data_IF_903853098080
#
_entry.id   IF_903853098080
#
_cell.length_a   1.000
_cell.length_b   1.000
_cell.length_c   1.000
_cell.angle_alpha   90.00
_cell.angle_beta   90.00
_cell.angle_gamma   90.00
#
_symmetry.space_group_name_H-M   'P 1'
#
loop_
_entity.id
_entity.type
_entity.pdbx_description
1 polymer ?
#
# COMPACT_ATOMS: atom_id res chain seq x y z
N UNK A 1 13.34 -23.07 -8.46
CA UNK A 1 13.68 -21.26 -8.55
C UNK A 1 13.76 -20.69 -7.10
N UNK A 2 14.31 -20.50 -6.28
CA UNK A 2 14.22 -19.67 -4.83
C UNK A 2 13.55 -18.69 -5.63
N UNK A 3 12.60 -17.89 -5.16
CA UNK A 3 11.52 -16.73 -5.47
C UNK A 3 12.33 -15.55 -4.37
N UNK A 4 13.37 -14.85 -4.53
CA UNK A 4 13.83 -13.86 -3.96
C UNK A 4 12.57 -12.54 -3.95
N UNK A 5 11.89 -12.39 -3.06
CA UNK A 5 11.09 -11.37 -2.90
C UNK A 5 11.05 -10.07 -2.52
N UNK A 6 10.93 -9.38 -3.44
CA UNK A 6 11.51 -7.61 -3.22
C UNK A 6 9.90 -7.04 -1.72
N UNK A 7 10.21 -6.46 -1.00
CA UNK A 7 9.40 -6.11 0.03
C UNK A 7 9.68 -4.32 -0.22
N UNK A 8 8.78 -3.15 0.00
CA UNK A 8 8.78 -1.95 0.07
C UNK A 8 7.55 -1.88 1.44
N UNK A 9 8.22 -1.34 2.55
CA UNK A 9 6.97 -0.38 3.65
C UNK A 9 6.63 0.67 2.85
N UNK A 10 5.47 1.01 2.77
CA UNK A 10 4.72 2.06 2.51
C UNK A 10 3.68 2.70 4.17
N UNK A 11 3.80 4.10 4.00
CA UNK A 11 3.08 4.45 4.99
C UNK A 11 1.78 4.97 4.68
N UNK A 12 0.69 4.85 5.15
CA UNK A 12 -0.47 5.14 5.17
C UNK A 12 -0.87 6.64 5.77
N UNK A 13 -1.38 7.30 4.79
CA UNK A 13 -1.28 8.97 5.10
C UNK A 13 -3.01 8.99 5.03
N UNK A 14 -3.16 10.50 5.85
CA UNK A 14 -4.58 10.57 5.72
C UNK A 14 -5.53 10.99 4.62
N UNK A 15 -4.85 11.25 3.69
CA UNK A 15 -5.64 11.12 2.03
C UNK A 15 -5.59 10.21 1.60
N UNK A 16 -5.08 8.93 1.94
CA UNK A 16 -5.30 7.67 1.50
C UNK A 16 -6.59 7.20 2.17
N UNK A 17 -7.13 7.79 2.93
CA UNK A 17 -8.47 7.52 3.76
C UNK A 17 -9.65 7.93 3.05
N UNK A 18 -10.85 6.80 2.04
CA UNK A 18 -11.81 7.22 2.30
C UNK A 18 -12.83 7.92 3.07
N UNK A 19 -14.10 8.10 2.86
CA UNK A 19 -15.29 8.81 3.45
C UNK A 19 -16.00 7.10 4.16
N UNK A 20 -15.68 5.93 3.63
CA UNK A 20 -15.44 4.38 4.34
C UNK A 20 -14.60 4.53 5.40
N UNK A 21 -13.54 5.16 5.86
CA UNK A 21 -13.16 5.11 6.89
C UNK A 21 -11.91 4.06 6.81
N UNK A 22 -11.55 3.84 5.52
CA UNK A 22 -10.43 2.62 5.01
C UNK A 22 -9.65 2.93 4.27
N UNK A 23 -8.55 2.61 3.64
CA UNK A 23 -7.72 2.79 2.49
C UNK A 23 -8.40 2.74 0.98
N UNK A 24 -8.46 4.13 0.06
CA UNK A 24 -9.24 3.89 -0.96
C UNK A 24 -8.55 2.30 -1.74
N UNK A 25 -9.43 1.65 -2.28
CA UNK A 25 -9.16 0.73 -3.28
C UNK A 25 -7.91 1.47 -4.51
N UNK A 26 -8.05 2.52 -4.83
CA UNK A 26 -7.40 3.50 -6.10
C UNK A 26 -5.57 3.77 -5.32
N UNK A 27 -5.97 3.84 -4.12
CA UNK A 27 -4.42 4.08 -3.36
C UNK A 27 -3.87 2.29 -3.26
N UNK A 28 -4.23 1.30 -3.34
CA UNK A 28 -3.66 0.20 -3.64
C UNK A 28 -3.16 -0.42 -4.94
N UNK A 29 -3.97 0.70 -5.82
CA UNK A 29 -3.16 0.46 -7.34
C UNK A 29 -1.77 1.30 -7.85
N UNK A 30 -1.95 2.11 -6.64
CA UNK A 30 -0.44 3.44 -6.75
C UNK A 30 0.35 2.78 -6.04
N UNK A 31 0.28 2.13 -4.97
CA UNK A 31 1.70 1.15 -4.22
C UNK A 31 2.41 0.53 -5.03
N UNK A 32 1.08 -0.54 -5.63
CA UNK A 32 1.48 -1.72 -6.49
C UNK A 32 1.99 -1.11 -7.50
N UNK A 33 2.66 -0.12 -8.50
CA UNK A 33 3.32 0.97 -9.53
C UNK A 33 3.81 1.47 -8.57
N UNK A 34 3.87 2.00 -7.64
CA UNK A 34 5.52 2.50 -6.73
C UNK A 34 6.38 1.23 -6.43
N UNK A 35 5.87 -0.03 -5.92
CA UNK A 35 6.69 -1.10 -5.82
C UNK A 35 7.21 -1.82 -7.14
N UNK A 36 6.01 -1.83 -8.17
CA UNK A 36 6.69 -2.57 -9.26
C UNK A 36 8.10 -1.65 -9.47
N UNK A 37 8.36 -0.33 -9.63
CA UNK A 37 8.97 0.64 -10.43
C UNK A 37 10.35 0.63 -9.09
N UNK A 38 9.94 0.79 -8.14
CA UNK A 38 11.53 0.43 -6.50
C UNK A 38 11.85 -1.07 -6.82
N UNK A 39 10.95 -2.00 -7.43
CA UNK A 39 11.62 -3.54 -7.81
C UNK A 39 12.47 -3.45 -8.71
N UNK A 40 12.51 -2.79 -9.82
CA UNK A 40 12.59 -2.93 -11.25
C UNK A 40 13.99 -1.61 -11.19
N UNK A 41 13.99 -0.48 -10.42
CA UNK A 41 15.13 0.49 -10.25
C UNK A 41 16.44 -0.71 -9.40
N UNK A 42 15.79 -1.45 -8.65
CA UNK A 42 16.81 -2.53 -7.34
C UNK A 42 17.41 -3.26 -8.34
N UNK A 43 17.07 -3.87 -9.46
CA UNK A 43 17.65 -5.00 -9.99
C UNK A 43 17.96 -4.55 -11.15
N UNK A 44 18.04 -3.55 -11.96
CA UNK A 44 17.66 -2.88 -13.37
C UNK A 44 19.61 -2.40 -13.42
N UNK A 45 20.55 -2.64 -14.07
CA UNK A 45 21.46 -1.52 -14.66
C UNK A 45 20.86 -0.02 -14.74
N UNK A 46 22.15 0.57 -14.61
CA UNK A 46 21.93 2.36 -14.75
C UNK A 46 21.31 2.47 -16.64
N UNK A 47 22.19 2.07 -17.33
CA UNK A 47 21.73 1.58 -18.63
C UNK A 47 20.52 1.27 -18.84
N UNK A 48 20.18 0.02 -18.57
CA UNK A 48 18.75 -0.51 -18.73
C UNK A 48 17.98 0.14 -18.10
N UNK A 49 17.59 0.91 -17.07
CA UNK A 49 16.92 2.33 -16.38
C UNK A 49 16.81 3.48 -17.33
N UNK A 50 17.75 3.58 -18.46
CA UNK A 50 17.77 4.73 -19.84
C UNK A 50 17.28 4.69 -20.83
N UNK A 51 17.32 3.21 -21.21
CA UNK A 51 17.16 2.41 -22.18
C UNK A 51 15.83 1.58 -22.71
N UNK A 52 15.71 1.01 -21.81
CA UNK A 52 14.47 0.37 -21.35
C UNK A 52 13.09 1.39 -20.63
N UNK A 53 11.99 1.21 -21.48
CA UNK A 53 10.64 1.37 -21.07
C UNK A 53 10.32 0.28 -20.39
N UNK A 54 9.11 0.14 -19.57
CA UNK A 54 8.27 -1.05 -19.23
C UNK A 54 7.03 -0.26 -18.60
N UNK A 55 5.90 -1.32 -18.71
CA UNK A 55 5.03 -1.23 -18.03
C UNK A 55 3.71 -2.32 -17.85
N UNK A 56 2.89 -1.77 -16.45
CA UNK A 56 2.51 -3.40 -16.01
C UNK A 56 1.40 -3.79 -16.95
N UNK A 57 1.61 -5.16 -17.43
CA UNK A 57 0.18 -5.51 -18.22
C UNK A 57 -0.67 -6.29 -17.47
N UNK A 58 -0.87 -6.17 -16.73
CA UNK A 58 -1.93 -6.75 -15.59
C UNK A 58 -1.43 -7.04 -13.91
N UNK A 59 -2.23 -6.18 -12.94
CA UNK A 59 -2.13 -6.49 -12.00
C UNK A 59 -3.64 -7.14 -11.08
N UNK A 60 -3.40 -7.89 -10.15
CA UNK A 60 -4.75 -9.02 -9.66
C UNK A 60 -4.49 -8.44 -8.04
N UNK A 61 -5.45 -7.80 -7.18
CA UNK A 61 -5.63 -7.50 -6.05
C UNK A 61 -6.96 -7.92 -5.19
N UNK A 62 -6.31 -8.92 -4.30
CA UNK A 62 -7.50 -9.80 -3.24
C UNK A 62 -7.37 -9.07 -2.15
N UNK A 63 -8.55 -8.25 -1.62
CA UNK A 63 -8.80 -7.68 -0.88
C UNK A 63 -9.38 -8.46 0.54
N UNK A 64 -8.11 -8.91 1.46
CA UNK A 64 -8.70 -10.56 1.94
C UNK A 64 -9.52 -10.01 3.48
N UNK A 65 -9.49 -8.77 4.39
CA UNK A 65 -10.20 -8.32 4.94
C UNK A 65 -9.94 -6.66 5.27
N UNK A 66 -11.26 -6.32 4.85
CA UNK A 66 -12.11 -5.15 6.11
C UNK A 66 -11.17 -4.80 7.55
N UNK A 67 -10.13 -4.89 7.39
CA UNK A 67 -9.78 -3.75 8.94
C UNK A 67 -10.70 -2.88 9.23
N UNK A 68 -11.98 -3.25 9.40
CA UNK A 68 -12.61 -2.01 10.67
C UNK A 68 -12.11 -2.06 11.70
N UNK A 69 -12.05 -0.32 11.57
CA UNK A 69 -11.35 0.02 13.20
C UNK A 69 -12.62 0.09 13.59
N UNK A 70 -12.68 -1.02 14.65
CA UNK A 70 -13.91 -0.67 15.65
C UNK A 70 -13.04 0.82 16.47
N UNK A 71 -13.54 1.55 16.23
CA UNK A 71 -13.73 2.69 17.35
C UNK A 71 -14.08 1.96 18.52
N UNK A 72 -13.29 1.73 19.71
CA UNK A 72 -13.84 1.20 20.75
C UNK A 72 -14.37 3.14 21.73
N UNK A 73 -15.99 3.29 22.12
CA UNK A 73 -15.82 4.59 22.19
C UNK A 73 -15.22 4.63 24.06
N UNK A 74 -14.48 5.58 23.70
CA UNK A 74 -14.04 5.64 25.12
C UNK A 74 -15.26 6.26 26.39
N UNK A 75 -15.77 5.40 27.18
CA UNK A 75 -16.84 6.13 28.01
C UNK A 75 -16.83 7.31 28.94
N UNK A 76 -15.62 7.75 28.82
CA UNK A 76 -15.36 8.80 29.64
C UNK A 76 -15.17 10.17 28.54
N UNK A 77 -14.87 10.15 27.64
CA UNK A 77 -15.02 11.23 26.95
C UNK A 77 -16.33 12.24 26.43
N UNK A 78 -16.55 13.42 27.22
CA UNK A 78 -17.29 14.59 27.10
C UNK A 78 -17.00 15.21 25.94
N UNK A 79 -16.54 14.74 24.67
CA UNK A 79 -16.43 15.18 23.62
C UNK A 79 -15.37 14.43 22.79
N UNK A 80 -16.09 14.10 21.82
CA UNK A 80 -15.05 13.57 20.50
C UNK A 80 -14.43 14.32 20.13
N UNK A 81 -13.03 13.50 20.75
CA UNK A 81 -11.52 14.32 20.06
C UNK A 81 -11.64 13.69 18.69
N UNK A 82 -10.74 14.34 17.88
CA UNK A 82 -10.68 13.40 16.40
C UNK A 82 -9.26 12.38 16.53
N UNK A 83 -10.01 11.44 15.70
CA UNK A 83 -9.43 10.00 15.88
C UNK A 83 -7.84 10.41 15.15
N UNK A 84 -6.94 9.91 15.56
CA UNK A 84 -5.59 9.77 15.36
C UNK A 84 -5.49 8.53 14.59
N UNK A 85 -5.08 8.25 13.44
CA UNK A 85 -4.79 6.91 12.73
C UNK A 85 -3.79 5.90 12.97
N UNK A 86 -3.65 4.84 13.93
CA UNK A 86 -2.61 4.43 14.21
C UNK A 86 -2.30 3.24 13.61
N UNK A 87 -2.36 2.73 12.16
CA UNK A 87 -2.36 1.80 11.96
C UNK A 87 -1.26 1.68 10.71
N UNK A 88 -0.45 0.33 10.84
CA UNK A 88 0.49 -0.24 9.83
C UNK A 88 -0.28 -1.25 9.33
N UNK A 89 -0.02 -1.20 8.11
CA UNK A 89 -0.46 -1.73 6.86
C UNK A 89 0.77 -2.68 5.83
N UNK A 90 0.73 -3.67 6.39
CA UNK A 90 1.97 -4.37 5.83
C UNK A 90 1.15 -4.75 4.41
N UNK A 91 1.79 -4.29 3.34
CA UNK A 91 1.06 -4.87 1.97
C UNK A 91 2.58 -5.86 0.89
N UNK A 92 2.25 -7.00 1.11
CA UNK A 92 3.00 -8.10 0.27
C UNK A 92 2.43 -7.91 -1.37
N UNK A 93 3.46 -7.12 -2.32
CA UNK A 93 2.69 -7.92 -3.54
C UNK A 93 3.66 -8.68 -3.73
N UNK A 94 3.53 -10.07 -4.78
CA UNK A 94 4.06 -10.83 -5.35
C UNK A 94 4.16 -10.25 -6.52
N UNK A 95 5.07 -9.94 -7.18
CA UNK A 95 5.51 -9.97 -8.73
C UNK A 95 6.32 -11.33 -9.40
N UNK A 96 5.07 -11.66 -10.50
CA UNK A 96 5.50 -12.60 -11.07
C UNK A 96 6.68 -12.37 -12.43
#
# INVERSE_FOLDING_TARGET
>A
MSSTTFEMTVSVLPDDIDEQNHVNNTVYLRWVQEVATAHWRAIASVEAQETIGWVVLRHEIDYKVKRSHTVVPDPSAKRPARPRPTGSARTIFHMS
#
